data_IF_238028193581
#
_entry.id   IF_238028193581
#
_cell.length_a   1.000
_cell.length_b   1.000
_cell.length_c   1.000
_cell.angle_alpha   90.00
_cell.angle_beta   90.00
_cell.angle_gamma   90.00
#
_symmetry.space_group_name_H-M   'P 1'
#
loop_
_entity.id
_entity.type
_entity.pdbx_description
1 polymer ?
#
# COMPACT_ATOMS: atom_id res chain seq x y z
N UNK A 1 -8.78 17.76 4.17
CA UNK A 1 -6.93 17.49 3.60
C UNK A 1 -7.01 16.15 2.93
N UNK A 2 -7.58 15.42 3.18
CA UNK A 2 -7.92 14.13 2.29
C UNK A 2 -8.00 14.12 0.80
N UNK A 3 -9.54 14.44 0.45
CA UNK A 3 -10.14 14.86 -0.45
C UNK A 3 -9.24 15.69 -1.43
N UNK A 4 -8.21 16.49 -0.88
CA UNK A 4 -7.48 17.87 -2.00
C UNK A 4 -6.09 16.75 -2.37
N UNK A 5 -5.81 16.10 -1.34
CA UNK A 5 -4.67 15.29 -1.39
C UNK A 5 -4.82 14.34 -2.78
N UNK A 6 -6.12 13.73 -2.48
CA UNK A 6 -6.58 12.80 -3.76
C UNK A 6 -6.93 13.39 -4.97
N UNK A 7 -7.36 14.78 -4.73
CA UNK A 7 -7.61 15.19 -6.24
C UNK A 7 -6.20 15.80 -6.79
N UNK A 8 -5.32 16.18 -6.26
CA UNK A 8 -3.93 16.76 -6.46
C UNK A 8 -3.13 15.45 -7.40
N UNK A 9 -3.36 14.20 -6.37
CA UNK A 9 -2.28 13.38 -6.72
C UNK A 9 -3.32 12.92 -7.97
N UNK A 10 -4.37 13.04 -8.39
CA UNK A 10 -5.04 12.14 -9.20
C UNK A 10 -4.76 12.91 -10.38
N UNK A 11 -4.94 14.25 -10.16
CA UNK A 11 -4.03 15.14 -11.88
C UNK A 11 -2.93 15.09 -11.89
N UNK A 12 -2.13 15.10 -10.71
CA UNK A 12 -0.60 14.59 -11.02
C UNK A 12 -0.43 13.52 -11.61
N UNK A 13 -0.53 12.17 -11.23
CA UNK A 13 -0.08 11.19 -11.71
C UNK A 13 -0.63 11.06 -13.22
N UNK A 14 -2.00 11.64 -13.84
CA UNK A 14 -2.73 11.66 -14.78
C UNK A 14 -1.90 12.66 -15.82
N UNK A 15 -0.81 13.56 -15.30
CA UNK A 15 0.02 14.07 -16.00
C UNK A 15 1.28 13.44 -16.33
N UNK A 16 1.67 13.05 -14.86
CA UNK A 16 3.17 12.14 -15.03
C UNK A 16 3.13 11.15 -16.45
N UNK A 17 1.44 10.03 -16.71
CA UNK A 17 1.40 9.16 -17.30
C UNK A 17 1.68 9.58 -18.38
N UNK A 18 1.40 10.76 -18.85
CA UNK A 18 1.70 10.67 -20.07
C UNK A 18 3.23 12.06 -21.12
N UNK A 19 3.71 11.78 -20.13
CA UNK A 19 5.78 12.24 -20.04
C UNK A 19 5.99 10.85 -20.06
N UNK A 20 5.96 9.85 -19.45
CA UNK A 20 6.73 8.28 -19.14
C UNK A 20 6.95 7.65 -20.80
N UNK A 21 7.95 7.99 -20.70
CA UNK A 21 8.20 6.89 -21.94
C UNK A 21 7.82 6.09 -22.43
N UNK A 22 7.44 4.89 -21.50
CA UNK A 22 7.55 3.74 -21.72
C UNK A 22 5.48 3.75 -22.59
N UNK A 23 4.54 4.18 -21.72
CA UNK A 23 3.37 4.99 -22.58
C UNK A 23 3.25 5.78 -23.31
N UNK A 24 4.06 6.69 -23.13
CA UNK A 24 4.53 7.41 -24.31
C UNK A 24 4.66 6.91 -26.14
N UNK A 25 5.82 6.02 -26.17
CA UNK A 25 6.08 4.92 -27.00
C UNK A 25 4.57 3.99 -27.11
N UNK A 26 3.77 3.94 -26.72
CA UNK A 26 2.30 2.91 -26.79
C UNK A 26 1.67 2.95 -28.17
N UNK A 27 2.00 4.32 -29.08
CA UNK A 27 1.31 4.72 -29.94
C UNK A 27 0.00 5.48 -29.21
N UNK A 28 -0.68 5.50 -28.25
CA UNK A 28 -1.91 5.85 -27.44
C UNK A 28 -1.72 7.10 -27.51
N UNK A 29 -3.25 7.76 -27.68
CA UNK A 29 -2.96 9.39 -27.63
C UNK A 29 -3.11 9.71 -26.18
N UNK A 30 -3.07 10.97 -25.72
CA UNK A 30 -3.05 11.22 -24.11
C UNK A 30 -3.94 11.11 -23.19
N UNK A 31 -5.39 11.16 -23.78
CA UNK A 31 -6.50 11.02 -23.70
C UNK A 31 -6.97 9.67 -23.09
N UNK A 32 -6.68 8.99 -23.98
CA UNK A 32 -6.67 7.39 -24.18
C UNK A 32 -5.82 7.03 -22.71
N UNK A 33 -4.40 7.54 -22.47
CA UNK A 33 -3.90 7.34 -21.32
C UNK A 33 -4.57 8.00 -20.05
N UNK A 34 -4.57 8.83 -19.90
CA UNK A 34 -5.71 9.75 -19.03
C UNK A 34 -7.18 9.41 -18.47
N UNK A 35 -7.69 8.89 -19.46
CA UNK A 35 -9.06 7.81 -19.40
C UNK A 35 -8.67 6.34 -18.80
N UNK A 36 -7.66 5.40 -19.40
CA UNK A 36 -7.44 4.43 -18.87
C UNK A 36 -6.99 4.54 -17.32
N UNK A 37 -6.06 5.66 -17.36
CA UNK A 37 -5.74 5.70 -15.71
C UNK A 37 -6.57 5.89 -14.47
N UNK A 38 -7.78 7.11 -15.09
CA UNK A 38 -9.05 7.06 -14.07
C UNK A 38 -9.86 6.05 -14.20
N UNK A 39 -9.89 4.98 -15.14
CA UNK A 39 -10.73 3.37 -14.99
C UNK A 39 -10.14 2.67 -14.14
N UNK A 40 -8.46 2.79 -13.50
CA UNK A 40 -7.95 1.86 -12.96
C UNK A 40 -8.13 2.49 -11.52
N UNK A 41 -8.22 3.85 -11.28
CA UNK A 41 -8.93 4.61 -10.17
C UNK A 41 -9.88 3.90 -9.32
N UNK A 42 -11.07 4.15 -10.50
CA UNK A 42 -12.15 3.74 -10.51
C UNK A 42 -12.33 2.56 -9.62
N UNK A 43 -11.90 1.57 -10.80
CA UNK A 43 -11.50 0.08 -10.24
C UNK A 43 -11.19 -0.43 -8.58
N UNK A 44 -9.97 0.41 -8.43
CA UNK A 44 -9.49 0.71 -7.22
C UNK A 44 -10.58 1.08 -6.41
N UNK A 45 -11.58 2.26 -6.16
CA UNK A 45 -12.64 2.89 -5.32
C UNK A 45 -13.62 1.71 -5.38
N UNK A 46 -13.98 1.11 -6.46
CA UNK A 46 -14.47 -0.34 -6.10
C UNK A 46 -14.93 -1.26 -5.61
N UNK A 47 -13.39 -1.65 -5.85
CA UNK A 47 -12.32 -2.97 -4.71
C UNK A 47 -12.74 -2.38 -3.43
N UNK A 48 -12.16 -0.96 -3.05
CA UNK A 48 -12.29 -0.23 -1.44
C UNK A 48 -14.27 -0.46 -1.09
N UNK A 49 -14.62 0.11 -1.91
CA UNK A 49 -16.50 -0.52 -1.48
C UNK A 49 -16.17 -1.41 -1.37
N UNK A 50 -16.31 -2.35 -2.29
CA UNK A 50 -16.47 -3.58 -1.76
C UNK A 50 -16.02 -4.54 -0.91
N UNK A 51 -14.69 -3.97 -0.36
CA UNK A 51 -14.00 -4.35 1.07
C UNK A 51 -15.00 -3.69 2.31
N UNK A 52 -15.67 -2.35 2.14
CA UNK A 52 -16.14 -1.52 3.50
C UNK A 52 -17.58 -2.39 3.66
N UNK A 53 -17.93 -3.13 3.00
CA UNK A 53 -19.39 -4.04 3.44
C UNK A 53 -18.78 -4.71 4.67
N UNK A 54 -19.85 -5.19 5.55
CA UNK A 54 -19.53 -6.15 6.66
C UNK A 54 -19.17 -7.30 6.47
N UNK A 55 -19.38 -7.87 5.65
CA UNK A 55 -19.49 -9.52 5.33
C UNK A 55 -17.92 -9.60 4.97
N UNK A 56 -17.20 -8.51 4.21
CA UNK A 56 -16.06 -9.08 3.41
C UNK A 56 -15.04 -7.97 4.02
N UNK A 57 -15.21 -7.22 4.92
CA UNK A 57 -14.07 -6.43 5.84
C UNK A 57 -12.88 -6.98 6.58
N UNK A 58 -13.34 -8.13 7.25
CA UNK A 58 -12.23 -8.58 8.02
C UNK A 58 -11.53 -10.19 7.03
N UNK A 59 -11.69 -10.05 5.65
CA UNK A 59 -11.38 -11.09 4.79
C UNK A 59 -10.10 -9.62 3.66
N UNK A 60 -9.86 -8.50 4.44
CA UNK A 60 -9.54 -7.58 3.04
C UNK A 60 -7.77 -7.34 3.69
N UNK A 61 -6.74 -8.03 3.08
CA UNK A 61 -5.50 -7.76 3.54
C UNK A 61 -5.45 -6.19 3.57
N UNK A 62 -5.70 -5.81 2.21
CA UNK A 62 -5.39 -4.10 1.93
C UNK A 62 -5.46 -3.26 2.79
N UNK A 63 -7.21 -3.35 3.49
CA UNK A 63 -7.58 -2.64 4.53
C UNK A 63 -6.80 -2.89 5.59
N UNK A 64 -6.32 -4.10 6.31
CA UNK A 64 -5.65 -4.75 7.46
C UNK A 64 -4.17 -4.11 7.52
N UNK A 65 -3.54 -4.11 6.38
CA UNK A 65 -2.32 -3.60 6.16
C UNK A 65 -2.03 -2.23 6.17
N UNK A 66 -2.90 -1.40 5.56
CA UNK A 66 -3.48 -0.12 5.39
C UNK A 66 -3.46 0.44 7.00
N UNK A 67 -4.66 -0.34 7.86
CA UNK A 67 -4.84 0.12 8.85
C UNK A 67 -3.69 0.01 10.24
N UNK A 68 -2.87 -1.31 9.64
CA UNK A 68 -1.46 -1.29 10.99
C UNK A 68 -0.43 -0.24 10.24
N UNK A 69 -0.69 0.21 9.26
CA UNK A 69 0.62 0.88 8.99
C UNK A 69 0.32 2.45 9.47
N UNK A 70 -0.49 2.84 9.30
CA UNK A 70 -1.53 4.03 9.96
C UNK A 70 -1.22 4.06 11.61
N UNK A 71 -0.90 3.31 12.00
CA UNK A 71 -0.35 2.95 13.82
C UNK A 71 1.40 3.07 13.61
N UNK A 72 2.05 2.22 12.69
CA UNK A 72 3.47 2.59 12.11
C UNK A 72 3.60 3.93 12.00
N UNK A 73 2.89 4.60 11.00
CA UNK A 73 3.34 5.70 10.76
C UNK A 73 3.49 6.89 11.95
N UNK A 74 2.25 6.79 12.91
CA UNK A 74 1.87 7.52 13.54
C UNK A 74 3.49 7.31 14.62
N UNK A 75 4.19 6.12 15.24
CA UNK A 75 5.23 5.58 15.47
C UNK A 75 6.42 6.09 15.16
N UNK A 76 6.43 6.30 13.32
CA UNK A 76 7.58 6.76 12.90
C UNK A 76 7.87 8.02 13.28
N UNK A 77 7.00 8.72 12.88
CA UNK A 77 6.82 10.10 13.58
C UNK A 77 7.15 10.47 15.14
N UNK A 78 6.58 9.69 15.84
CA UNK A 78 7.08 10.27 17.14
C UNK A 78 7.98 9.49 17.86
N UNK A 79 8.75 8.21 17.14
CA UNK A 79 9.96 7.83 17.96
C UNK A 79 11.08 7.33 16.10
N UNK A 80 11.44 7.75 15.60
CA UNK A 80 11.98 6.83 14.51
C UNK A 80 13.10 6.02 14.46
N UNK A 81 14.24 6.23 15.33
CA UNK A 81 15.24 5.61 15.92
C UNK A 81 14.53 3.71 16.50
N UNK A 82 13.38 4.45 17.05
CA UNK A 82 12.73 2.83 17.75
C UNK A 82 12.09 2.40 16.80
N UNK A 83 11.47 2.84 15.78
CA UNK A 83 10.68 2.51 14.27
C UNK A 83 11.65 1.15 13.65
N UNK A 84 12.45 2.00 13.07
CA UNK A 84 13.87 1.23 12.62
C UNK A 84 14.01 0.54 13.52
N UNK A 85 14.55 0.56 15.06
CA UNK A 85 15.39 -0.90 15.27
C UNK A 85 14.38 -2.11 15.11
N UNK A 86 13.01 -1.94 15.61
CA UNK A 86 11.58 -2.77 15.34
C UNK A 86 11.65 -3.48 13.96
N UNK A 87 12.25 -2.88 13.24
CA UNK A 87 12.72 -3.90 11.87
C UNK A 87 13.12 -5.20 12.03
N UNK A 88 14.01 -5.01 13.07
CA UNK A 88 15.22 -6.01 13.03
C UNK A 88 14.66 -6.79 14.01
N UNK A 89 13.91 -6.60 15.15
CA UNK A 89 13.31 -7.53 16.03
C UNK A 89 11.85 -8.07 16.15
N UNK A 90 11.99 -8.94 16.66
CA UNK A 90 10.74 -10.63 16.93
C UNK A 90 10.01 -10.19 18.18
N UNK A 91 8.77 -11.00 18.27
CA UNK A 91 8.36 -10.90 20.01
C UNK A 91 7.62 -12.25 20.24
N UNK A 92 8.23 -13.10 19.55
CA UNK A 92 8.79 -14.65 19.34
C UNK A 92 9.02 -15.47 20.86
N UNK A 93 8.66 -15.60 21.50
CA UNK A 93 9.61 -16.73 22.67
C UNK A 93 10.66 -17.07 21.98
N UNK A 94 10.35 -18.25 21.02
CA UNK A 94 11.30 -18.87 20.28
C UNK A 94 11.24 -18.63 18.68
N UNK A 95 12.59 -18.13 18.16
CA UNK A 95 12.57 -18.11 17.18
C UNK A 95 12.81 -19.26 15.92
N UNK A 96 11.51 -19.35 15.03
CA UNK A 96 11.86 -20.51 14.02
C UNK A 96 13.34 -20.13 12.82
N UNK A 97 13.31 -21.01 12.73
CA UNK A 97 14.27 -20.78 11.06
C UNK A 97 13.68 -20.43 9.98
N UNK A 98 14.42 -20.03 8.49
CA UNK A 98 13.87 -19.65 7.66
C UNK A 98 12.47 -20.32 6.50
N UNK A 99 12.18 -22.24 7.34
CA UNK A 99 11.94 -23.11 6.31
C UNK A 99 10.29 -23.72 7.53
N UNK A 100 10.56 -22.59 8.58
CA UNK A 100 9.53 -22.99 9.44
C UNK A 100 8.00 -21.85 9.38
N UNK A 101 6.88 -22.71 8.93
CA UNK A 101 5.72 -21.82 8.69
C UNK A 101 5.47 -21.15 9.39
N UNK A 102 5.14 -20.68 11.45
CA UNK A 102 5.28 -20.41 12.02
C UNK A 102 6.56 -19.58 13.05
N UNK A 103 5.72 -18.50 13.66
CA UNK A 103 7.40 -18.18 14.66
C UNK A 103 8.58 -17.58 13.75
N UNK A 104 8.06 -17.28 12.86
CA UNK A 104 9.59 -17.19 11.59
C UNK A 104 9.64 -15.70 11.51
N UNK A 105 10.82 -14.78 12.13
CA UNK A 105 11.15 -13.77 11.72
C UNK A 105 11.54 -13.82 9.51
N UNK A 106 11.83 -14.40 9.43
CA UNK A 106 12.03 -14.10 8.08
C UNK A 106 11.06 -14.51 7.12
N UNK A 107 9.85 -15.18 7.40
CA UNK A 107 8.60 -15.16 7.07
C UNK A 107 7.46 -13.92 6.93
N UNK A 108 7.72 -13.93 8.01
CA UNK A 108 6.71 -12.55 8.47
C UNK A 108 7.45 -11.08 8.26
N UNK A 109 8.55 -11.48 8.05
CA UNK A 109 9.76 -9.55 7.40
C UNK A 109 8.57 -9.31 6.12
N UNK A 110 8.49 -9.57 5.30
CA UNK A 110 7.13 -9.38 3.90
C UNK A 110 6.58 -8.69 4.56
N UNK A 111 5.64 -9.01 5.14
CA UNK A 111 4.46 -8.52 6.26
C UNK A 111 4.48 -7.26 6.69
N UNK A 112 6.07 -6.96 7.55
CA UNK A 112 6.07 -6.46 8.64
C UNK A 112 7.00 -5.19 7.91
N UNK A 113 7.62 -5.50 6.99
CA UNK A 113 8.18 -4.00 5.83
C UNK A 113 6.93 -3.82 4.91
N UNK A 114 5.83 -4.27 4.52
CA UNK A 114 4.65 -4.05 4.12
C UNK A 114 3.88 -3.02 5.13
N UNK A 115 3.72 -3.70 6.72
CA UNK A 115 2.81 -2.67 7.40
C UNK A 115 3.96 -1.86 7.80
N UNK A 116 5.53 -1.56 7.22
CA UNK A 116 6.18 -0.36 8.30
C UNK A 116 6.43 0.59 7.00
#
# INVERSE_FOLDING_TARGET
MQILVFILYGCLFSFIITKIPFFKKSGLSKWTLIGLFVLKVLAGLAYAYFYSLPAYRPNSDSFRFFNYSLQETDWLIKQPLAFLKDIFSYGYRDAGNIFIGENSYWNDLKSNIIIK
#
